data_IF_302596233683
#
_entry.id   IF_302596233683
#
_cell.length_a   1.000
_cell.length_b   1.000
_cell.length_c   1.000
_cell.angle_alpha   90.00
_cell.angle_beta   90.00
_cell.angle_gamma   90.00
#
_symmetry.space_group_name_H-M   'P 1'
#
loop_
_entity.id
_entity.type
_entity.pdbx_description
1 polymer ?
#
# COMPACT_ATOMS: atom_id res chain seq x y z
N UNK A 1 1.78 -16.36 -21.39
CA UNK A 1 1.43 -15.29 -20.47
C UNK A 1 2.09 -15.22 -19.66
N UNK A 2 2.81 -16.62 -18.53
CA UNK A 2 3.46 -16.93 -17.64
C UNK A 2 4.37 -15.67 -17.42
N UNK A 3 5.43 -15.42 -18.42
CA UNK A 3 6.71 -14.56 -18.10
C UNK A 3 6.15 -12.95 -17.69
N UNK A 4 5.27 -12.48 -18.23
CA UNK A 4 4.71 -11.74 -18.04
C UNK A 4 4.01 -11.44 -16.56
N UNK A 5 3.28 -12.42 -16.20
CA UNK A 5 2.95 -12.53 -15.06
C UNK A 5 4.10 -12.69 -13.82
N UNK A 6 4.88 -13.21 -13.97
CA UNK A 6 6.19 -13.31 -13.30
C UNK A 6 7.06 -11.56 -13.35
N UNK A 7 6.50 -10.61 -13.64
CA UNK A 7 7.01 -9.34 -13.78
C UNK A 7 7.92 -9.20 -15.25
N UNK A 8 8.38 -10.11 -15.91
CA UNK A 8 9.18 -9.62 -16.61
C UNK A 8 9.24 -8.53 -17.97
N UNK A 9 10.05 -7.80 -18.05
CA UNK A 9 10.10 -6.69 -19.55
C UNK A 9 9.68 -7.38 -20.65
N UNK A 10 9.30 -6.40 -21.36
CA UNK A 10 8.77 -7.00 -22.94
C UNK A 10 9.79 -7.40 -23.71
N UNK A 11 11.01 -6.88 -23.33
CA UNK A 11 12.65 -6.72 -24.39
C UNK A 11 12.96 -8.42 -24.12
N UNK A 12 13.19 -9.20 -22.30
CA UNK A 12 13.10 -10.09 -22.17
C UNK A 12 11.99 -11.24 -22.61
N UNK A 13 11.02 -11.10 -22.49
CA UNK A 13 9.69 -11.76 -23.22
C UNK A 13 10.00 -12.35 -24.27
N UNK A 14 10.29 -10.77 -25.32
CA UNK A 14 10.49 -11.12 -26.92
C UNK A 14 12.25 -12.17 -26.93
N UNK A 15 12.99 -11.80 -26.09
CA UNK A 15 14.38 -12.68 -26.12
C UNK A 15 14.05 -14.04 -25.79
N UNK A 16 13.14 -14.13 -24.46
CA UNK A 16 12.68 -15.80 -24.08
C UNK A 16 12.25 -16.49 -25.13
N UNK A 17 11.03 -15.91 -26.48
CA UNK A 17 10.45 -16.04 -26.94
C UNK A 17 11.09 -16.43 -28.37
N UNK A 18 12.01 -16.34 -28.19
CA UNK A 18 12.89 -15.92 -29.73
C UNK A 18 12.40 -15.03 -31.25
N UNK A 19 11.52 -14.15 -30.36
CA UNK A 19 10.82 -13.35 -31.45
C UNK A 19 11.34 -11.93 -31.35
N UNK A 20 11.90 -11.06 -32.48
CA UNK A 20 12.36 -9.56 -32.59
C UNK A 20 11.58 -8.88 -31.88
N UNK A 21 11.75 -8.07 -31.07
CA UNK A 21 10.82 -6.95 -30.76
C UNK A 21 10.17 -5.98 -31.40
N UNK A 22 10.44 -5.63 -32.45
CA UNK A 22 9.97 -4.79 -33.84
C UNK A 22 8.45 -5.63 -34.27
N UNK A 23 8.86 -7.02 -34.37
CA UNK A 23 7.56 -7.79 -34.86
C UNK A 23 6.66 -7.92 -33.48
N UNK A 24 7.27 -7.77 -32.13
CA UNK A 24 6.11 -7.81 -31.16
C UNK A 24 5.41 -7.07 -31.05
N UNK A 25 5.94 -5.80 -31.19
CA UNK A 25 5.64 -4.10 -30.74
C UNK A 25 4.63 -4.02 -31.88
N UNK A 26 4.70 -4.42 -32.66
CA UNK A 26 3.91 -4.40 -34.38
C UNK A 26 2.54 -5.42 -34.40
N UNK A 27 2.85 -6.42 -33.51
CA UNK A 27 1.68 -7.35 -33.40
C UNK A 27 0.71 -7.21 -32.15
N UNK A 28 1.32 -6.30 -31.23
CA UNK A 28 0.39 -5.20 -30.13
C UNK A 28 -0.45 -4.10 -30.61
N UNK A 29 0.68 -3.36 -31.53
CA UNK A 29 -0.15 -2.10 -32.01
C UNK A 29 -1.69 -2.74 -33.28
N UNK A 30 -0.98 -3.81 -33.82
CA UNK A 30 -2.46 -4.53 -34.64
C UNK A 30 -3.78 -4.46 -34.00
N UNK A 31 -2.78 -5.57 -32.70
CA UNK A 31 -3.90 -6.09 -31.93
C UNK A 31 -4.38 -5.14 -30.88
N UNK A 32 -4.35 -3.49 -30.88
CA UNK A 32 -4.71 -3.01 -29.92
C UNK A 32 -5.44 -1.78 -30.98
N UNK A 33 -5.68 -2.28 -32.48
CA UNK A 33 -6.51 -1.38 -33.04
C UNK A 33 -7.74 -1.29 -33.06
N UNK A 34 -8.61 -0.18 -32.66
CA UNK A 34 -9.99 -0.64 -32.39
C UNK A 34 -10.65 0.39 -33.58
N UNK A 35 -10.01 0.96 -34.39
CA UNK A 35 -10.11 1.56 -35.99
C UNK A 35 -10.94 0.70 -36.57
N UNK A 36 -10.45 -0.81 -36.71
CA UNK A 36 -10.85 -1.25 -37.69
C UNK A 36 -10.13 -1.72 -38.80
N UNK A 37 -9.09 -0.57 -39.10
CA UNK A 37 -7.97 -0.93 -40.10
C UNK A 37 -6.98 -1.93 -40.30
N UNK A 38 -7.28 -3.09 -39.36
CA UNK A 38 -6.47 -4.29 -39.66
C UNK A 38 -7.64 -5.91 -39.56
N UNK A 39 -9.15 -5.39 -39.60
CA UNK A 39 -9.66 -6.20 -39.69
C UNK A 39 -9.60 -7.67 -40.88
N UNK A 40 -9.30 -7.23 -41.96
CA UNK A 40 -8.53 -8.18 -42.55
C UNK A 40 -7.00 -9.35 -42.31
N UNK A 41 -6.33 -8.76 -41.51
CA UNK A 41 -5.32 -9.54 -41.29
C UNK A 41 -5.71 -11.04 -40.49
N UNK A 42 -5.14 -11.97 -41.36
CA UNK A 42 -5.41 -13.55 -41.02
C UNK A 42 -5.13 -13.49 -39.66
N UNK A 43 -4.31 -12.83 -38.94
CA UNK A 43 -4.10 -13.71 -37.40
C UNK A 43 -4.86 -12.42 -36.35
N UNK A 44 -5.38 -11.26 -36.90
CA UNK A 44 -6.15 -10.34 -36.24
C UNK A 44 -6.09 -10.63 -34.25
N UNK A 45 -7.70 -11.94 -34.65
CA UNK A 45 -8.03 -12.90 -33.30
C UNK A 45 -7.05 -12.84 -32.26
N UNK A 46 -5.73 -13.40 -33.20
CA UNK A 46 -4.43 -13.86 -32.11
C UNK A 46 -4.18 -12.97 -31.45
N UNK A 47 -3.84 -12.10 -32.46
CA UNK A 47 -3.11 -10.77 -31.88
C UNK A 47 -3.57 -9.95 -31.00
N UNK A 48 -5.41 -9.88 -30.81
CA UNK A 48 -5.89 -9.67 -29.62
C UNK A 48 -5.94 -10.00 -28.79
N UNK A 49 -6.47 -11.35 -28.90
CA UNK A 49 -5.95 -12.36 -27.78
C UNK A 49 -4.28 -12.40 -26.94
N UNK A 50 -3.49 -11.90 -27.80
CA UNK A 50 -1.94 -11.53 -26.94
C UNK A 50 -2.64 -10.09 -26.38
N UNK A 51 -2.78 -9.22 -26.88
CA UNK A 51 -2.76 -7.86 -26.36
C UNK A 51 -3.41 -7.73 -24.81
N UNK A 52 -5.04 -8.47 -25.03
CA UNK A 52 -5.45 -8.64 -23.66
C UNK A 52 -4.89 -9.46 -22.62
N UNK A 53 -4.47 -10.73 -23.27
CA UNK A 53 -3.65 -11.59 -22.00
C UNK A 53 -2.46 -11.01 -21.34
N UNK A 54 -1.41 -10.07 -22.42
CA UNK A 54 -0.28 -9.38 -21.35
C UNK A 54 -1.16 -8.47 -20.93
N UNK A 55 -2.49 -7.29 -21.04
CA UNK A 55 -2.64 -6.73 -19.85
C UNK A 55 -3.53 -7.41 -18.47
N UNK A 56 -4.07 -8.59 -19.28
CA UNK A 56 -4.17 -9.55 -17.59
C UNK A 56 -3.21 -9.59 -16.98
N UNK A 57 -2.10 -10.39 -17.09
CA UNK A 57 -0.97 -11.01 -17.13
C UNK A 57 -0.37 -10.01 -16.18
N UNK A 58 -0.28 -8.81 -16.92
CA UNK A 58 0.42 -7.60 -16.16
C UNK A 58 -0.08 -6.94 -14.80
N UNK A 59 -1.84 -7.02 -14.27
CA UNK A 59 -2.50 -7.15 -13.92
C UNK A 59 -2.62 -8.05 -12.27
N UNK A 60 -2.68 -9.42 -13.04
CA UNK A 60 -2.35 -10.48 -12.14
C UNK A 60 -0.71 -10.14 -11.22
N UNK A 61 0.18 -9.83 -12.07
CA UNK A 61 1.55 -9.56 -11.34
C UNK A 61 1.31 -8.57 -10.24
N UNK A 62 0.55 -7.85 -10.36
CA UNK A 62 0.46 -6.27 -9.44
C UNK A 62 -0.49 -6.53 -8.22
N UNK A 63 -1.39 -7.71 -8.77
CA UNK A 63 -2.75 -8.15 -7.87
C UNK A 63 -1.71 -9.33 -6.68
N UNK A 64 -0.72 -9.93 -7.23
CA UNK A 64 0.42 -10.79 -6.53
C UNK A 64 1.30 -10.51 -5.53
N UNK A 65 1.88 -8.71 -6.26
CA UNK A 65 2.57 -8.23 -5.51
C UNK A 65 2.00 -7.33 -3.79
N UNK A 66 0.28 -6.88 -4.09
CA UNK A 66 -0.45 -6.06 -3.51
C UNK A 66 -1.01 -7.57 -2.45
N UNK A 67 -1.07 -8.31 -2.51
CA UNK A 67 -1.51 -9.89 -2.28
C UNK A 67 -0.26 -10.23 -0.81
N UNK A 68 0.73 -9.83 -1.42
CA UNK A 68 2.58 -10.45 -0.73
C UNK A 68 2.28 -9.26 0.22
N UNK A 69 2.39 -8.30 0.06
CA UNK A 69 2.03 -6.84 1.28
C UNK A 69 0.80 -7.16 2.10
N UNK A 70 -0.30 -7.48 1.78
CA UNK A 70 -1.35 -7.13 2.65
C UNK A 70 -1.32 -8.75 3.39
N UNK A 71 -0.87 -9.52 2.92
CA UNK A 71 -0.52 -10.85 3.70
C UNK A 71 0.24 -10.20 4.89
N UNK A 72 1.49 -9.74 4.33
CA UNK A 72 2.65 -9.11 5.25
C UNK A 72 2.40 -8.30 6.49
N UNK A 73 1.53 -7.20 6.17
CA UNK A 73 0.56 -6.41 7.34
C UNK A 73 -0.03 -7.30 8.08
N UNK A 74 -0.82 -8.22 7.77
CA UNK A 74 -1.90 -9.18 8.80
C UNK A 74 -1.30 -10.05 9.25
N UNK A 75 0.14 -10.97 8.60
CA UNK A 75 0.45 -11.83 9.68
C UNK A 75 2.02 -11.16 10.40
N UNK A 76 1.94 -9.82 10.35
CA UNK A 76 2.76 -8.83 11.39
C UNK A 76 4.16 -9.58 10.84
N UNK A 77 4.84 -9.81 9.56
CA UNK A 77 5.85 -9.88 8.68
C UNK A 77 6.50 -9.10 8.39
N UNK A 78 7.98 -8.97 8.39
CA UNK A 78 8.62 -7.89 8.15
C UNK A 78 8.77 -7.62 6.09
N UNK A 79 8.51 -8.63 5.61
CA UNK A 79 8.98 -9.28 4.32
C UNK A 79 8.07 -8.07 3.16
N UNK A 80 7.43 -7.44 3.81
CA UNK A 80 6.74 -6.57 2.86
C UNK A 80 6.82 -5.34 1.64
N UNK A 81 8.70 -5.05 2.42
CA UNK A 81 9.05 -4.19 1.57
C UNK A 81 10.07 -4.41 -0.09
N UNK A 82 10.39 -5.44 -0.02
CA UNK A 82 10.95 -6.05 -1.28
C UNK A 82 9.72 -5.72 -2.43
N UNK A 83 8.45 -6.56 -1.79
CA UNK A 83 7.34 -6.32 -3.03
C UNK A 83 6.90 -5.18 -3.42
N UNK A 84 6.65 -4.00 -2.65
CA UNK A 84 6.38 -2.75 -2.12
C UNK A 84 7.52 -1.75 -3.30
N UNK A 85 8.96 -2.20 -2.84
CA UNK A 85 9.91 -1.47 -3.83
C UNK A 85 10.12 -2.11 -5.22
N UNK A 86 9.42 -3.26 -5.77
CA UNK A 86 9.37 -3.52 -6.86
C UNK A 86 7.69 -3.26 -7.79
N UNK A 87 6.65 -2.96 -7.03
CA UNK A 87 5.84 -1.82 -7.30
C UNK A 87 6.04 -0.50 -7.77
N UNK A 88 6.76 0.29 -6.68
CA UNK A 88 7.08 1.40 -6.87
C UNK A 88 8.03 1.55 -8.30
N UNK A 89 9.19 0.62 -8.46
CA UNK A 89 9.80 0.83 -9.26
C UNK A 89 9.48 0.66 -10.74
N UNK A 90 8.93 -0.39 -10.75
CA UNK A 90 7.82 -1.00 -12.13
C UNK A 90 6.19 0.29 -12.58
N UNK A 91 6.26 0.72 -11.48
CA UNK A 91 5.01 1.45 -11.65
C UNK A 91 5.09 2.85 -11.19
N UNK A 92 6.31 3.99 -11.22
CA UNK A 92 6.29 4.94 -10.82
C UNK A 92 4.98 5.91 -10.71
N UNK A 93 4.14 6.29 -11.34
CA UNK A 93 3.14 7.13 -12.19
C UNK A 93 1.53 6.41 -10.96
N UNK A 94 1.74 4.89 -10.80
CA UNK A 94 0.86 4.71 -10.23
C UNK A 94 0.51 5.14 -8.35
N UNK A 95 2.16 3.81 -8.15
CA UNK A 95 2.21 4.19 -6.73
C UNK A 95 3.54 4.18 -6.45
N UNK A 96 3.89 5.27 -6.88
CA UNK A 96 5.23 6.42 -6.16
C UNK A 96 4.52 7.36 -4.89
N UNK A 97 5.56 7.63 -4.87
CA UNK A 97 5.29 8.56 -3.55
C UNK A 97 4.45 10.29 -4.35
N UNK A 98 3.47 10.19 -4.36
CA UNK A 98 3.04 11.38 -4.36
C UNK A 98 3.22 12.72 -3.41
N UNK A 99 3.93 13.63 -4.36
CA UNK A 99 4.47 14.84 -3.74
C UNK A 99 3.07 15.82 -4.07
N UNK A 100 2.76 15.67 -2.59
CA UNK A 100 1.96 17.12 -2.15
C UNK A 100 2.77 18.29 -2.20
N UNK A 101 2.77 19.06 -3.35
CA UNK A 101 3.29 20.89 -3.06
C UNK A 101 2.05 21.05 -2.25
N UNK A 102 2.71 21.31 -0.74
CA UNK A 102 2.35 22.51 0.40
C UNK A 102 2.67 23.50 -0.74
N UNK A 103 2.00 24.31 -0.69
CA UNK A 103 2.54 26.03 -1.57
C UNK A 103 2.67 26.56 0.02
N UNK A 104 4.04 26.46 0.13
CA UNK A 104 4.54 27.33 1.43
C UNK A 104 3.95 29.00 0.63
N UNK A 105 3.50 29.22 0.37
CA UNK A 105 2.84 30.63 -0.57
C UNK A 105 1.48 31.03 0.14
N UNK A 106 0.89 31.03 1.26
CA UNK A 106 0.07 32.20 1.91
C UNK A 106 -0.81 31.33 3.18
N UNK A 107 0.21 32.51 3.74
CA UNK A 107 -0.56 32.50 5.32
C UNK A 107 -1.93 33.77 5.12
N UNK A 108 -2.71 33.30 3.81
CA UNK A 108 -4.07 33.51 3.54
C UNK A 108 -5.39 32.75 4.40
N UNK A 109 -5.94 33.50 5.62
CA UNK A 109 -6.43 32.65 6.05
C UNK A 109 -7.68 31.82 5.39
N UNK A 110 -7.75 30.88 5.43
CA UNK A 110 -8.98 30.33 4.23
C UNK A 110 -9.88 30.78 4.02
N UNK A 111 -10.24 31.27 3.24
CA UNK A 111 -11.44 32.09 2.67
C UNK A 111 -12.40 30.83 2.27
N UNK A 112 -13.36 30.97 3.26
CA UNK A 112 -14.80 30.19 2.89
C UNK A 112 -15.81 31.16 2.26
N UNK A 113 -15.91 30.91 0.98
CA UNK A 113 -16.97 31.19 0.26
C UNK A 113 -18.56 30.98 0.84
N UNK A 114 -18.85 30.98 1.83
CA UNK A 114 -20.16 31.21 2.23
C UNK A 114 -20.74 32.47 2.47
N UNK A 115 -21.66 33.06 2.38
CA UNK A 115 -21.58 34.33 2.78
C UNK A 115 -21.75 34.47 4.04
N UNK A 116 -20.99 33.90 5.08
CA UNK A 116 -20.61 34.28 6.63
C UNK A 116 -19.63 34.79 7.02
N UNK A 117 -19.20 35.77 7.43
CA UNK A 117 -18.27 35.95 7.59
C UNK A 117 -17.58 34.85 8.73
N UNK A 118 -16.50 34.10 9.12
CA UNK A 118 -15.99 33.33 10.02
C UNK A 118 -15.06 33.90 10.38
N UNK A 119 -14.97 34.14 11.90
CA UNK A 119 -14.19 35.00 12.77
C UNK A 119 -13.20 33.91 13.54
N UNK A 120 -11.87 34.12 12.98
CA UNK A 120 -10.82 33.16 14.17
C UNK A 120 -10.83 33.22 15.07
N UNK A 121 -11.55 33.02 16.86
CA UNK A 121 -11.14 33.36 17.65
C UNK A 121 -9.74 32.66 18.44
N UNK A 122 -9.37 33.36 18.30
CA UNK A 122 -7.81 33.17 18.88
C UNK A 122 -8.04 32.13 20.76
N UNK A 123 -7.98 30.85 20.54
CA UNK A 123 -8.12 30.14 21.72
C UNK A 123 -7.67 30.55 23.22
N UNK A 124 -8.10 31.19 24.03
CA UNK A 124 -6.99 31.37 25.07
C UNK A 124 -6.54 30.50 25.54
N UNK A 125 -5.19 30.63 26.00
CA UNK A 125 -4.05 29.14 26.38
C UNK A 125 -5.12 28.31 27.13
N UNK A 126 -5.54 27.15 27.14
CA UNK A 126 -6.01 26.36 29.03
C UNK A 126 -5.05 26.07 29.29
N UNK A 127 -5.29 27.27 30.67
CA UNK A 127 -4.47 27.17 32.08
C UNK A 127 -4.23 25.70 32.25
N UNK A 128 -3.76 24.63 31.83
CA UNK A 128 -3.28 23.66 32.37
C UNK A 128 -3.45 23.96 33.82
N UNK A 129 -4.42 23.65 34.66
CA UNK A 129 -4.72 23.38 36.03
C UNK A 129 -3.18 22.27 36.38
N UNK A 130 -2.60 22.86 37.21
CA UNK A 130 -1.68 21.38 38.42
C UNK A 130 -2.51 20.73 38.72
N UNK A 131 -3.17 19.51 38.07
CA UNK A 131 -3.64 18.60 39.41
C UNK A 131 -2.40 17.73 40.31
N UNK A 132 -2.71 18.13 41.40
CA UNK A 132 -2.09 17.62 42.28
C UNK A 132 -2.71 16.28 42.63
N UNK A 133 -1.58 15.34 41.78
CA UNK A 133 -1.58 14.04 42.26
C UNK A 133 -1.46 13.67 43.30
N UNK A 134 -2.41 13.53 44.52
CA UNK A 134 -1.85 13.23 45.86
C UNK A 134 -1.73 11.30 45.81
N UNK A 135 -1.09 11.59 46.23
CA UNK A 135 -0.06 9.55 46.10
C UNK A 135 -1.29 9.28 47.22
N UNK A 136 -2.36 8.50 46.59
CA UNK A 136 -2.90 6.91 48.11
C UNK A 136 -1.60 5.83 47.98
N UNK A 137 -1.66 6.30 49.54
CA UNK A 137 -0.70 5.09 49.83
C UNK A 137 -1.10 3.99 49.44
N UNK A 138 -0.28 2.82 48.81
CA UNK A 138 -0.59 1.77 48.10
C UNK A 138 -1.14 0.48 49.91
N UNK A 139 -1.49 1.30 50.75
CA UNK A 139 -1.40 0.40 52.02
C UNK A 139 -2.39 -1.06 52.06
N UNK A 140 -3.14 -1.10 50.71
CA UNK A 140 -4.17 -2.51 50.70
C UNK A 140 -2.57 -3.56 49.85
N UNK A 141 -1.44 -3.33 49.63
CA UNK A 141 -0.67 -4.43 48.82
C UNK A 141 0.30 -5.15 50.06
N UNK A 142 0.41 -4.33 51.19
CA UNK A 142 1.33 -5.05 52.37
C UNK A 142 0.52 -5.77 53.22
N UNK A 143 -0.55 -5.60 53.57
CA UNK A 143 -1.71 -6.92 54.13
C UNK A 143 -1.66 -8.33 53.37
N UNK A 144 -1.48 -8.24 51.94
CA UNK A 144 -1.72 -9.57 51.39
C UNK A 144 -1.03 -10.50 51.47
N UNK A 145 0.86 -9.92 51.53
CA UNK A 145 1.87 -10.39 51.65
C UNK A 145 2.47 -11.28 52.93
N UNK A 146 1.34 -11.06 54.04
CA UNK A 146 1.91 -11.11 55.50
C UNK A 146 0.77 -12.43 55.84
N UNK A 147 -0.43 -12.80 55.26
CA UNK A 147 -1.32 -13.79 55.38
C UNK A 147 -0.78 -15.32 54.59
N UNK A 148 -0.28 -15.12 53.71
CA UNK A 148 0.95 -15.93 52.49
C UNK A 148 1.79 -16.86 53.17
N UNK A 149 2.42 -16.47 54.65
CA UNK A 149 3.98 -16.85 54.72
C UNK A 149 3.47 -17.54 56.55
N UNK A 150 2.20 -17.75 56.89
CA UNK A 150 2.14 -18.43 57.76
C UNK A 150 1.06 -19.83 58.00
N UNK A 151 1.15 -20.47 56.84
CA UNK A 151 0.63 -21.79 56.71
C UNK A 151 1.64 -22.95 57.48
N UNK A 152 1.83 -24.07 58.15
CA UNK A 152 2.18 -25.27 58.19
C UNK A 152 2.17 -25.85 57.63
N UNK A 153 4.16 -26.35 57.20
CA UNK A 153 4.23 -27.54 56.53
C UNK A 153 3.87 -28.76 57.60
N UNK A 154 3.26 -30.35 56.98
CA UNK A 154 2.56 -30.94 57.45
C UNK A 154 1.55 -31.91 57.44
N UNK A 155 1.72 -32.93 57.09
CA UNK A 155 1.77 -34.56 57.09
C UNK A 155 1.50 -35.36 55.91
N UNK A 156 2.74 -36.41 56.14
CA UNK A 156 2.64 -37.60 55.40
C UNK A 156 1.87 -38.67 55.56
N UNK A 157 0.91 -39.08 54.85
CA UNK A 157 0.20 -40.45 54.90
C UNK A 157 0.34 -41.46 53.58
#
# INVERSE_FOLDING_TARGET
MELKRQGLADVDICQALGMSQSAFYRWIQIGSDTTGAYEDDKNIKLKRALVEGLKKAEADYKATLLETIKAAALEKTCNWTAAAWLLERKYPNEFGKSERRFDEGKTAAPTIVLGVPVAVIEREPVVEAEVEVVRVDDSAAELARDKAASLPEGEVG
#
